data_IF_976012533855
#
_entry.id   IF_976012533855
#
_cell.length_a   1.000
_cell.length_b   1.000
_cell.length_c   1.000
_cell.angle_alpha   90.00
_cell.angle_beta   90.00
_cell.angle_gamma   90.00
#
_symmetry.space_group_name_H-M   'P 1'
#
loop_
_entity.id
_entity.type
_entity.pdbx_description
1 polymer ?
#
# COMPACT_ATOMS: atom_id res chain seq x y z
N UNK A 1 -11.38 -0.07 -12.03
CA UNK A 1 -11.85 0.69 -10.71
C UNK A 1 -10.21 0.47 -10.76
N UNK A 2 -9.55 1.94 -10.36
CA UNK A 2 -8.08 1.36 -10.52
C UNK A 2 -7.43 2.00 -8.59
N UNK A 3 -7.11 1.43 -7.95
CA UNK A 3 -6.48 1.70 -6.48
C UNK A 3 -5.07 2.56 -6.97
N UNK A 4 -5.11 3.51 -6.39
CA UNK A 4 -3.71 4.44 -6.56
C UNK A 4 -3.67 4.10 -4.95
N UNK A 5 -1.99 4.71 -4.51
CA UNK A 5 -1.34 4.83 -3.44
C UNK A 5 -2.19 6.91 -3.49
N UNK A 6 -2.09 6.93 -2.26
CA UNK A 6 -2.38 8.56 -1.99
C UNK A 6 -1.16 9.32 -1.68
N UNK A 7 -0.78 10.45 -1.94
CA UNK A 7 0.88 11.07 -2.10
C UNK A 7 1.31 11.10 -0.25
N UNK A 8 0.48 10.76 0.46
CA UNK A 8 0.72 10.52 1.89
C UNK A 8 1.65 9.46 2.60
N UNK A 9 1.52 8.27 1.49
CA UNK A 9 2.12 6.98 1.96
C UNK A 9 2.96 6.62 0.74
N UNK A 10 4.37 6.18 1.32
CA UNK A 10 5.06 5.62 0.88
C UNK A 10 5.52 4.15 1.48
N UNK A 11 6.19 2.93 0.28
CA UNK A 11 6.64 2.16 1.26
C UNK A 11 8.37 1.89 0.54
N UNK A 12 9.09 1.83 1.69
CA UNK A 12 11.04 1.49 1.50
C UNK A 12 10.60 0.09 1.80
N UNK A 13 11.75 -0.36 1.17
CA UNK A 13 12.72 -1.85 1.40
C UNK A 13 14.32 -1.32 2.02
N UNK A 14 14.65 -1.74 3.35
CA UNK A 14 16.14 -1.40 3.73
C UNK A 14 16.41 -2.81 4.60
N UNK A 15 17.71 -3.59 3.50
CA UNK A 15 18.20 -4.47 4.50
C UNK A 15 17.46 -5.81 4.64
N UNK A 16 16.38 -6.09 3.67
CA UNK A 16 15.14 -7.15 3.69
C UNK A 16 14.60 -6.99 4.63
N UNK A 17 14.06 -5.70 5.14
CA UNK A 17 12.60 -5.47 5.84
C UNK A 17 11.96 -4.45 5.37
N UNK A 18 10.78 -3.92 5.59
CA UNK A 18 9.81 -3.91 4.44
C UNK A 18 8.83 -2.50 5.57
N UNK A 19 8.84 -1.24 5.05
CA UNK A 19 7.99 0.08 5.69
C UNK A 19 7.23 0.30 4.67
N UNK A 20 5.88 0.91 5.26
CA UNK A 20 5.06 1.57 5.38
C UNK A 20 4.90 2.95 5.58
N UNK A 21 5.86 4.00 5.25
CA UNK A 21 5.70 5.48 5.76
C UNK A 21 4.86 6.54 5.23
N UNK A 22 4.23 6.69 6.37
CA UNK A 22 2.68 8.02 6.15
C UNK A 22 3.79 9.08 6.54
N UNK A 23 3.97 9.80 5.39
CA UNK A 23 4.61 11.67 5.73
C UNK A 23 3.67 12.65 6.50
N UNK A 24 2.41 12.03 6.13
CA UNK A 24 1.84 13.04 6.90
C UNK A 24 1.74 13.09 8.69
N UNK A 25 1.78 12.25 9.09
CA UNK A 25 2.32 11.70 10.42
C UNK A 25 3.35 11.66 11.14
N UNK A 26 4.29 11.30 10.29
CA UNK A 26 5.87 11.20 10.24
C UNK A 26 5.53 10.07 11.11
N UNK A 27 5.15 8.78 10.57
CA UNK A 27 5.25 7.68 11.46
C UNK A 27 5.44 6.52 10.19
N UNK A 28 6.64 5.59 10.80
CA UNK A 28 6.75 4.36 10.14
C UNK A 28 6.30 2.79 10.61
N UNK A 29 5.63 2.46 9.68
CA UNK A 29 5.34 1.20 10.07
C UNK A 29 5.51 -0.38 9.34
N UNK A 30 6.25 -0.98 10.26
CA UNK A 30 6.57 -2.22 9.77
C UNK A 30 5.67 -3.09 8.89
N UNK A 31 5.71 -3.67 7.95
CA UNK A 31 5.33 -4.49 7.04
C UNK A 31 6.08 -5.60 6.64
N UNK A 32 5.60 -6.82 6.17
CA UNK A 32 5.60 -7.92 5.52
C UNK A 32 5.83 -7.70 4.28
N UNK A 33 7.03 -8.68 3.81
CA UNK A 33 6.71 -8.60 2.01
C UNK A 33 6.01 -8.87 1.05
N UNK A 34 4.60 -9.94 1.87
CA UNK A 34 3.50 -9.82 0.83
C UNK A 34 2.90 -8.27 0.26
N UNK A 35 2.63 -8.02 1.54
CA UNK A 35 2.29 -7.01 1.46
C UNK A 35 2.65 -5.32 0.65
N UNK A 36 4.34 -5.24 1.30
CA UNK A 36 5.26 -4.67 0.55
C UNK A 36 4.82 -4.47 -1.07
N UNK A 37 5.25 -6.09 -1.69
CA UNK A 37 4.92 -6.54 -3.03
C UNK A 37 3.86 -5.70 -3.46
N UNK A 38 2.67 -6.14 -2.99
CA UNK A 38 1.47 -5.76 -3.21
C UNK A 38 1.40 -4.07 -3.88
N UNK A 39 1.52 -3.53 -2.18
CA UNK A 39 1.97 -2.17 -2.22
C UNK A 39 2.72 -1.28 -3.28
N UNK A 40 3.68 -1.61 -3.65
CA UNK A 40 4.79 -1.79 -4.99
C UNK A 40 4.39 -1.86 -6.22
N UNK A 41 3.40 -2.34 -6.70
CA UNK A 41 2.61 -3.20 -7.72
C UNK A 41 1.82 -2.33 -7.84
N UNK A 42 0.89 -1.67 -6.78
CA UNK A 42 -0.11 -0.72 -6.75
C UNK A 42 0.84 1.08 -6.90
N UNK A 43 1.91 1.09 -6.50
CA UNK A 43 2.82 2.60 -6.60
C UNK A 43 2.95 2.67 -8.12
N UNK A 44 3.21 1.93 -8.77
CA UNK A 44 3.76 1.47 -10.26
C UNK A 44 2.66 1.28 -11.07
N UNK A 45 1.40 1.82 -10.52
CA UNK A 45 -0.23 1.62 -11.32
C UNK A 45 -0.42 0.41 -11.80
N UNK A 46 0.50 -0.74 -11.15
CA UNK A 46 -0.25 -2.23 -12.24
C UNK A 46 -1.24 -2.61 -11.46
N UNK A 47 -2.39 -3.28 -12.20
CA UNK A 47 -3.33 -3.60 -11.88
C UNK A 47 -3.52 -4.65 -10.87
N UNK A 48 -4.12 -4.85 -9.47
CA UNK A 48 -4.17 -5.59 -8.71
C UNK A 48 -4.68 -6.93 -9.40
N UNK A 49 -4.10 -8.31 -9.36
CA UNK A 49 -4.64 -9.45 -10.03
C UNK A 49 -5.76 -10.18 -8.75
N UNK A 50 -7.05 -10.09 -8.85
CA UNK A 50 -8.03 -10.87 -8.47
C UNK A 50 -7.61 -11.50 -6.61
N UNK A 51 -6.67 -11.77 -6.34
CA UNK A 51 -6.34 -12.99 -5.42
C UNK A 51 -5.56 -12.78 -4.62
N UNK A 52 -4.50 -11.43 -4.64
CA UNK A 52 -3.31 -11.62 -3.72
C UNK A 52 -3.33 -10.80 -2.18
N UNK A 53 -4.72 -9.69 -2.67
CA UNK A 53 -4.94 -9.51 -1.15
C UNK A 53 -6.56 -9.11 -1.05
N UNK A 54 -6.63 -10.06 0.25
CA UNK A 54 -7.81 -10.53 1.16
C UNK A 54 -8.41 -8.87 1.05
N UNK A 55 -10.09 -8.46 0.58
CA UNK A 55 -10.91 -7.57 0.38
C UNK A 55 -11.07 -7.32 2.14
N UNK A 56 -10.66 -7.75 2.68
CA UNK A 56 -10.40 -6.97 4.34
C UNK A 56 -9.05 -5.71 4.53
N UNK A 57 -8.13 -6.48 4.35
CA UNK A 57 -7.17 -5.54 3.90
C UNK A 57 -7.23 -4.59 2.78
N UNK A 58 -7.59 -4.31 1.57
CA UNK A 58 -8.14 -3.53 0.79
C UNK A 58 -8.93 -2.52 2.02
N UNK A 59 -10.28 -3.22 1.93
CA UNK A 59 -11.65 -2.41 3.11
C UNK A 59 -10.54 -1.58 4.61
N UNK A 60 -9.28 -1.83 4.63
CA UNK A 60 -8.60 -1.14 5.96
C UNK A 60 -7.55 -0.19 5.15
N UNK A 61 -7.17 -0.31 4.26
CA UNK A 61 -6.55 0.54 3.19
C UNK A 61 -6.81 1.43 2.85
N UNK A 62 -8.39 1.03 2.33
CA UNK A 62 -9.20 2.63 1.69
C UNK A 62 -9.76 3.62 3.14
N UNK A 63 -9.82 2.49 4.41
CA UNK A 63 -10.50 3.12 5.48
C UNK A 63 -9.74 4.14 6.07
N UNK A 64 -8.44 3.68 5.63
CA UNK A 64 -7.52 4.71 6.31
C UNK A 64 -6.96 5.63 5.28
N UNK A 65 -6.78 5.90 4.22
CA UNK A 65 -6.56 6.58 3.40
C UNK A 65 -4.82 6.10 2.54
N UNK A 66 -4.86 5.04 2.88
CA UNK A 66 -3.54 4.56 2.16
C UNK A 66 -3.89 4.35 1.02
N UNK A 67 -4.91 3.68 0.44
CA UNK A 67 -5.51 3.47 -1.02
C UNK A 67 -6.73 4.67 -1.15
N UNK A 68 -6.51 5.22 -2.46
CA UNK A 68 -7.67 5.87 -3.17
C UNK A 68 -8.05 5.43 -4.15
N UNK A 69 -9.24 4.94 -4.16
CA UNK A 69 -9.95 4.44 -5.67
C UNK A 69 -10.37 5.82 -6.30
N UNK A 70 -9.60 5.52 -7.90
CA UNK A 70 -9.77 6.49 -9.19
C UNK A 70 -10.35 5.58 -9.97
N UNK A 71 -11.31 6.50 -10.61
CA UNK A 71 -12.31 5.96 -12.00
C UNK A 71 -11.71 6.04 -12.59
#
# INVERSE_FOLDING_TARGET
MKLHFTDIFEVLNQKDEFYLINKKLDTIIKINEPLYTVLKDLEQGKELKDNTLKIDILNILISNRVLEVVN
#
